data_IF_123514625915
#
_entry.id   IF_123514625915
#
_cell.length_a   1.000
_cell.length_b   1.000
_cell.length_c   1.000
_cell.angle_alpha   90.00
_cell.angle_beta   90.00
_cell.angle_gamma   90.00
#
_symmetry.space_group_name_H-M   'P 1'
#
loop_
_entity.id
_entity.type
_entity.pdbx_description
1 polymer ?
#
# COMPACT_ATOMS: atom_id res chain seq x y z
N UNK A 1 -27.69 -33.36 1.48
CA UNK A 1 -28.45 -33.60 -0.44
C UNK A 1 -28.44 -32.50 -1.09
N UNK A 2 -29.02 -30.87 -0.02
CA UNK A 2 -29.46 -29.77 -0.88
C UNK A 2 -28.68 -29.05 -1.64
N UNK A 3 -27.12 -29.19 -0.84
CA UNK A 3 -26.17 -28.33 -0.90
C UNK A 3 -25.39 -28.87 -2.50
N UNK A 4 -25.49 -29.81 -3.02
CA UNK A 4 -24.78 -30.30 -3.94
C UNK A 4 -25.86 -29.53 -5.32
N UNK A 5 -26.80 -29.14 -5.15
CA UNK A 5 -27.18 -28.08 -6.33
C UNK A 5 -26.66 -27.05 -6.16
N UNK A 6 -26.17 -26.48 -5.25
CA UNK A 6 -24.83 -24.81 -5.61
C UNK A 6 -23.85 -24.80 -6.97
N UNK A 7 -23.59 -25.92 -6.72
CA UNK A 7 -22.40 -26.13 -8.34
C UNK A 7 -23.36 -26.05 -9.49
N UNK A 8 -24.08 -26.83 -10.01
CA UNK A 8 -25.52 -26.77 -10.70
C UNK A 8 -25.62 -25.12 -11.15
N UNK A 9 -26.50 -24.93 -9.89
CA UNK A 9 -27.25 -23.83 -10.49
C UNK A 9 -26.27 -22.60 -10.07
N UNK A 10 -25.30 -22.17 -9.46
CA UNK A 10 -23.60 -21.62 -10.12
C UNK A 10 -23.21 -21.63 -11.50
N UNK A 11 -23.23 -22.53 -12.44
CA UNK A 11 -22.87 -23.15 -13.43
C UNK A 11 -23.78 -22.67 -14.49
N UNK A 12 -25.33 -22.40 -14.21
CA UNK A 12 -26.32 -22.12 -14.66
C UNK A 12 -26.11 -20.16 -15.28
N UNK A 13 -26.09 -20.05 -13.87
CA UNK A 13 -26.17 -18.24 -13.21
C UNK A 13 -24.54 -18.01 -14.32
N UNK A 14 -23.80 -18.41 -14.38
CA UNK A 14 -22.21 -18.02 -14.95
C UNK A 14 -22.40 -18.06 -16.64
N UNK A 15 -23.65 -18.62 -17.16
CA UNK A 15 -23.58 -18.83 -18.73
C UNK A 15 -24.37 -17.17 -19.05
N UNK A 16 -23.42 -16.30 -20.03
CA UNK A 16 -23.52 -15.24 -20.55
C UNK A 16 -24.85 -14.90 -21.10
N UNK A 17 -25.49 -15.91 -22.00
CA UNK A 17 -26.50 -15.91 -22.88
C UNK A 17 -27.75 -16.12 -21.73
N UNK A 18 -27.53 -16.33 -21.05
CA UNK A 18 -28.93 -16.49 -20.15
C UNK A 18 -30.16 -15.18 -19.66
N UNK A 19 -31.29 -15.63 -19.78
CA UNK A 19 -32.11 -14.37 -19.60
C UNK A 19 -32.24 -14.32 -18.51
N UNK A 20 -32.43 -13.00 -17.86
CA UNK A 20 -32.65 -12.68 -16.66
C UNK A 20 -33.87 -12.75 -15.75
N UNK A 21 -34.59 -13.58 -16.38
CA UNK A 21 -35.66 -14.62 -15.73
C UNK A 21 -35.17 -15.35 -15.23
N UNK A 22 -34.06 -16.56 -15.96
CA UNK A 22 -33.95 -17.38 -15.22
C UNK A 22 -32.98 -17.22 -14.31
N UNK A 23 -31.82 -16.35 -14.58
CA UNK A 23 -30.77 -15.73 -12.99
C UNK A 23 -31.57 -15.50 -12.00
N UNK A 24 -32.93 -14.45 -11.77
CA UNK A 24 -34.25 -14.39 -10.28
C UNK A 24 -34.16 -15.82 -10.02
N UNK A 25 -35.03 -16.54 -10.48
CA UNK A 25 -35.25 -17.80 -10.24
C UNK A 25 -33.98 -18.61 -9.85
N UNK A 26 -33.28 -18.78 -10.00
CA UNK A 26 -31.46 -19.40 -9.84
C UNK A 26 -31.40 -19.16 -8.10
N UNK A 27 -31.64 -17.48 -8.44
CA UNK A 27 -31.43 -16.97 -6.62
C UNK A 27 -32.59 -16.96 -6.15
N UNK A 28 -33.60 -17.18 -6.63
CA UNK A 28 -34.70 -17.63 -5.69
C UNK A 28 -34.64 -19.03 -4.64
N UNK A 29 -34.01 -19.95 -6.09
CA UNK A 29 -33.45 -21.32 -5.24
C UNK A 29 -32.58 -21.24 -4.45
N UNK A 30 -31.59 -20.41 -4.20
CA UNK A 30 -30.47 -20.17 -3.73
C UNK A 30 -30.94 -19.48 -2.07
N UNK A 31 -31.80 -18.98 -2.64
CA UNK A 31 -32.54 -18.11 -1.01
C UNK A 31 -33.09 -19.54 0.11
N UNK A 32 -33.66 -20.19 -1.10
CA UNK A 32 -34.36 -21.51 -0.48
C UNK A 32 -34.05 -22.71 0.15
N UNK A 33 -32.51 -22.56 -0.63
CA UNK A 33 -31.79 -23.76 -0.26
C UNK A 33 -30.84 -23.05 1.37
N UNK A 34 -30.79 -21.58 1.48
CA UNK A 34 -30.46 -20.94 2.66
C UNK A 34 -31.18 -20.91 3.69
N UNK A 35 -32.57 -21.08 3.57
CA UNK A 35 -33.65 -21.38 4.62
C UNK A 35 -33.72 -22.91 5.34
N UNK A 36 -33.53 -23.69 3.87
CA UNK A 36 -33.97 -25.09 4.17
C UNK A 36 -32.80 -26.46 4.84
N UNK A 37 -31.55 -26.21 4.13
CA UNK A 37 -30.10 -26.70 4.62
C UNK A 37 -29.50 -26.42 5.54
N UNK A 38 -28.36 -26.88 5.87
CA UNK A 38 -27.60 -27.35 7.26
C UNK A 38 -26.55 -26.21 6.79
N UNK A 39 -26.84 -24.70 7.61
CA UNK A 39 -25.74 -23.94 7.59
C UNK A 39 -23.64 -24.43 7.38
N UNK A 40 -23.86 -25.67 7.75
CA UNK A 40 -22.38 -26.03 7.82
C UNK A 40 -22.02 -26.65 6.43
N UNK A 41 -22.35 -27.01 6.15
CA UNK A 41 -22.58 -28.07 4.72
C UNK A 41 -22.65 -26.92 3.85
N UNK A 42 -23.77 -25.98 3.74
CA UNK A 42 -23.73 -25.10 2.70
C UNK A 42 -22.56 -24.12 2.63
N UNK A 43 -22.48 -23.55 3.83
CA UNK A 43 -21.04 -22.47 3.38
C UNK A 43 -19.97 -23.92 3.27
N UNK A 44 -19.68 -24.90 3.55
CA UNK A 44 -18.74 -25.49 2.81
C UNK A 44 -18.82 -25.98 0.92
N UNK A 45 -19.92 -26.24 0.80
CA UNK A 45 -20.08 -25.95 -0.53
C UNK A 45 -19.93 -24.84 -1.26
N UNK A 46 -21.10 -23.36 -0.40
CA UNK A 46 -20.03 -22.12 -1.23
C UNK A 46 -18.77 -22.00 -1.44
N UNK A 47 -17.72 -22.52 -0.57
CA UNK A 47 -16.34 -22.18 -0.21
C UNK A 47 -15.45 -22.93 -1.76
N UNK A 48 -16.41 -24.69 -1.80
CA UNK A 48 -15.68 -24.93 -2.68
C UNK A 48 -15.82 -24.49 -3.96
N UNK A 49 -16.94 -23.82 -4.30
CA UNK A 49 -17.42 -23.50 -5.81
C UNK A 49 -16.23 -22.16 -6.12
N UNK A 50 -16.23 -21.58 -4.57
CA UNK A 50 -15.52 -20.80 -4.54
C UNK A 50 -13.61 -20.43 -5.25
N UNK A 51 -13.70 -21.45 -4.68
CA UNK A 51 -12.50 -22.57 -5.03
C UNK A 51 -11.85 -22.81 -5.93
N UNK A 52 -13.28 -23.59 -6.45
CA UNK A 52 -13.06 -24.26 -8.43
C UNK A 52 -13.18 -22.90 -9.14
N UNK A 53 -13.61 -21.88 -8.92
CA UNK A 53 -14.04 -21.30 -9.98
C UNK A 53 -12.71 -20.82 -11.14
N UNK A 54 -12.97 -20.67 -12.22
CA UNK A 54 -11.87 -20.39 -13.24
C UNK A 54 -11.46 -18.92 -13.07
N UNK A 55 -10.07 -18.63 -13.25
CA UNK A 55 -9.98 -17.01 -13.34
C UNK A 55 -10.88 -16.01 -13.97
N UNK A 56 -11.36 -16.41 -14.90
CA UNK A 56 -12.52 -15.40 -15.56
C UNK A 56 -13.66 -15.43 -14.90
N UNK A 57 -13.72 -16.16 -14.30
CA UNK A 57 -14.97 -16.73 -13.32
C UNK A 57 -15.26 -16.48 -11.81
N UNK A 58 -14.18 -16.00 -11.40
CA UNK A 58 -13.67 -16.36 -9.80
C UNK A 58 -14.48 -15.10 -9.54
N UNK A 59 -14.22 -13.63 -9.67
CA UNK A 59 -14.93 -12.61 -9.69
C UNK A 59 -17.02 -12.81 -9.43
N UNK A 60 -17.50 -12.99 -10.59
CA UNK A 60 -18.59 -13.63 -11.05
C UNK A 60 -19.30 -14.58 -9.54
N UNK A 61 -18.51 -15.60 -9.33
CA UNK A 61 -18.56 -16.47 -8.72
C UNK A 61 -18.70 -16.10 -7.23
N UNK A 62 -17.73 -15.49 -7.20
CA UNK A 62 -17.65 -14.29 -5.46
C UNK A 62 -18.88 -13.67 -5.40
N UNK A 63 -19.13 -12.86 -5.93
CA UNK A 63 -20.35 -11.73 -6.21
C UNK A 63 -21.76 -12.23 -5.93
N UNK A 64 -21.76 -13.63 -6.86
CA UNK A 64 -23.28 -14.13 -6.87
C UNK A 64 -23.47 -15.28 -5.87
N UNK A 65 -22.25 -15.71 -4.88
CA UNK A 65 -22.18 -16.19 -3.62
C UNK A 65 -22.72 -15.49 -2.19
N UNK A 66 -21.62 -14.33 -2.43
CA UNK A 66 -21.19 -13.60 -1.09
C UNK A 66 -22.26 -13.26 -0.41
N UNK A 67 -23.81 -12.78 -1.02
CA UNK A 67 -24.93 -12.72 -0.15
C UNK A 67 -25.40 -13.81 0.81
N UNK A 68 -25.61 -14.88 -0.06
CA UNK A 68 -26.34 -16.66 0.81
C UNK A 68 -25.17 -16.96 1.31
N UNK A 69 -24.03 -16.78 1.29
CA UNK A 69 -22.92 -17.47 2.29
C UNK A 69 -22.96 -16.62 3.59
N UNK A 70 -22.77 -14.63 3.17
CA UNK A 70 -23.27 -14.11 4.60
C UNK A 70 -24.62 -14.73 5.57
N UNK A 71 -25.60 -15.06 4.83
CA UNK A 71 -26.82 -15.25 5.36
C UNK A 71 -26.78 -16.89 5.92
N UNK A 72 -26.17 -17.50 5.52
CA UNK A 72 -25.25 -18.68 6.22
C UNK A 72 -24.72 -18.82 7.52
N UNK A 73 -23.74 -17.96 7.19
CA UNK A 73 -23.14 -17.41 8.62
C UNK A 73 -23.53 -17.16 9.45
N UNK A 74 -24.65 -16.10 9.29
CA UNK A 74 -24.88 -15.48 9.89
C UNK A 74 -25.79 -15.97 11.13
N UNK A 75 -26.62 -17.72 10.28
CA UNK A 75 -27.51 -18.47 11.00
C UNK A 75 -26.48 -19.66 12.05
N UNK A 76 -25.29 -19.33 11.67
CA UNK A 76 -24.65 -20.56 12.78
C UNK A 76 -24.34 -20.02 14.34
N UNK A 77 -24.94 -20.42 15.08
CA UNK A 77 -24.72 -20.54 16.77
C UNK A 77 -23.59 -21.29 17.41
N UNK A 78 -22.62 -22.23 16.45
CA UNK A 78 -21.49 -22.76 16.60
C UNK A 78 -20.14 -22.61 15.62
N UNK A 79 -19.34 -22.36 16.11
CA UNK A 79 -17.69 -21.84 15.33
C UNK A 79 -18.10 -20.95 14.58
N UNK A 80 -18.36 -19.83 14.52
CA UNK A 80 -18.99 -18.91 13.71
C UNK A 80 -17.60 -18.32 13.16
N UNK A 81 -16.76 -17.72 14.48
CA UNK A 81 -15.55 -17.06 13.99
C UNK A 81 -14.83 -17.68 13.12
N UNK A 82 -14.56 -19.27 12.92
CA UNK A 82 -13.83 -19.95 12.42
C UNK A 82 -14.38 -20.13 10.75
N UNK A 83 -15.40 -20.08 10.87
CA UNK A 83 -16.53 -20.22 9.47
C UNK A 83 -16.22 -19.34 8.84
N UNK A 84 -16.32 -18.10 9.32
CA UNK A 84 -16.26 -16.28 9.07
C UNK A 84 -14.67 -16.25 8.56
N UNK A 85 -13.83 -17.24 9.61
CA UNK A 85 -12.59 -16.83 8.73
C UNK A 85 -11.66 -17.73 7.94
N UNK A 86 -12.33 -19.05 8.02
CA UNK A 86 -12.10 -19.71 6.83
C UNK A 86 -12.73 -18.91 5.21
N UNK A 87 -14.21 -18.83 5.30
CA UNK A 87 -14.54 -17.78 4.35
C UNK A 87 -13.92 -16.70 3.70
N UNK A 88 -13.22 -15.65 4.75
CA UNK A 88 -12.85 -14.70 4.15
C UNK A 88 -10.98 -14.86 4.08
N UNK A 89 -10.53 -15.84 4.58
CA UNK A 89 -9.28 -16.15 3.69
C UNK A 89 -9.13 -17.15 2.56
N UNK A 90 -10.51 -18.19 2.26
CA UNK A 90 -10.53 -18.26 0.86
C UNK A 90 -10.90 -17.53 -0.32
N UNK A 91 -12.05 -16.71 0.43
CA UNK A 91 -12.42 -15.05 -0.83
C UNK A 91 -10.81 -14.25 -1.12
N UNK A 92 -10.19 -14.08 -0.26
CA UNK A 92 -9.14 -13.15 -0.56
C UNK A 92 -8.33 -14.24 -1.03
N UNK A 93 -8.00 -15.54 -0.87
CA UNK A 93 -7.09 -16.49 -1.75
C UNK A 93 -6.90 -16.18 -3.29
N UNK A 94 -8.58 -16.30 -3.20
CA UNK A 94 -8.94 -16.43 -4.59
C UNK A 94 -8.84 -15.37 -5.33
N UNK A 95 -8.84 -14.14 -4.62
CA UNK A 95 -9.08 -12.55 -5.41
C UNK A 95 -7.88 -12.20 -4.96
N UNK A 96 -6.74 -13.10 -4.59
CA UNK A 96 -4.76 -12.46 -4.77
C UNK A 96 -4.67 -13.38 -6.55
N UNK A 97 -5.10 -13.86 -7.00
CA UNK A 97 -4.93 -14.63 -8.26
C UNK A 97 -5.32 -13.31 -9.43
N UNK A 98 -5.84 -12.08 -9.04
CA UNK A 98 -6.57 -11.61 -10.05
C UNK A 98 -5.51 -10.03 -10.23
N UNK A 99 -5.31 -10.14 -11.30
CA UNK A 99 -4.16 -8.75 -11.53
C UNK A 99 -4.88 -7.89 -10.64
N UNK A 100 -3.59 -7.02 -10.17
CA UNK A 100 -4.25 -5.55 -9.29
C UNK A 100 -4.35 -4.08 -10.94
N UNK A 101 -5.14 -3.16 -11.00
CA UNK A 101 -5.70 -2.47 -12.01
C UNK A 101 -4.62 -1.14 -11.41
N UNK A 102 -3.76 -0.72 -12.57
CA UNK A 102 -3.18 0.54 -12.46
C UNK A 102 -3.21 1.73 -13.10
N UNK A 103 -4.16 1.46 -14.33
CA UNK A 103 -3.97 2.74 -15.18
C UNK A 103 -6.06 2.94 -15.26
N UNK A 104 -6.29 4.09 -15.52
CA UNK A 104 -7.89 4.63 -15.70
C UNK A 104 -8.36 3.95 -16.35
N UNK A 105 -7.86 3.38 -17.60
CA UNK A 105 -8.95 2.84 -18.22
C UNK A 105 -8.84 0.72 -17.89
N UNK A 106 -7.91 0.64 -17.18
CA UNK A 106 -7.84 -0.61 -16.90
C UNK A 106 -9.30 -0.88 -15.14
N UNK A 107 -9.15 0.34 -14.20
CA UNK A 107 -10.01 0.58 -13.66
C UNK A 107 -11.47 0.88 -14.55
N UNK A 108 -11.46 1.40 -15.17
CA UNK A 108 -13.34 1.57 -15.79
C UNK A 108 -13.84 0.26 -16.49
N UNK A 109 -12.53 -0.27 -17.20
CA UNK A 109 -13.34 -1.74 -17.36
C UNK A 109 -13.19 -3.21 -16.36
N UNK A 110 -12.44 -2.98 -15.85
CA UNK A 110 -12.39 -4.04 -14.41
C UNK A 110 -12.96 -5.16 -15.01
N UNK A 111 -11.77 -5.29 -16.44
CA UNK A 111 -12.19 -6.79 -16.64
C UNK A 111 -11.93 -8.18 -16.30
N UNK A 112 -11.09 -8.06 -15.17
CA UNK A 112 -11.02 -9.45 -14.22
C UNK A 112 -12.11 -9.08 -12.74
N UNK A 113 -13.24 -8.31 -12.79
CA UNK A 113 -14.10 -8.03 -11.61
C UNK A 113 -13.00 -7.85 -10.49
N UNK A 114 -12.52 -7.58 -10.15
CA UNK A 114 -11.71 -7.25 -8.98
C UNK A 114 -12.13 -5.87 -7.90
N UNK A 115 -12.26 -4.67 -8.91
CA UNK A 115 -13.07 -3.75 -8.04
C UNK A 115 -14.34 -4.14 -7.73
N UNK A 116 -14.91 -4.81 -8.53
CA UNK A 116 -16.78 -4.74 -8.17
C UNK A 116 -16.63 -5.65 -6.66
N UNK A 117 -15.55 -6.72 -6.54
CA UNK A 117 -15.57 -7.55 -5.38
C UNK A 117 -14.90 -7.07 -3.96
N UNK A 118 -14.09 -6.04 -4.67
CA UNK A 118 -13.47 -5.15 -3.15
C UNK A 118 -14.58 -4.36 -2.61
N UNK A 119 -15.76 -3.45 -4.14
CA UNK A 119 -16.53 -2.87 -3.16
C UNK A 119 -18.09 -3.93 -2.16
N UNK A 120 -18.15 -4.96 -2.66
CA UNK A 120 -18.89 -5.88 -2.34
C UNK A 120 -18.33 -6.49 -1.17
N UNK A 121 -16.98 -6.43 -0.86
CA UNK A 121 -16.28 -7.51 0.42
C UNK A 121 -16.73 -6.16 1.59
N UNK A 122 -16.50 -5.47 2.17
CA UNK A 122 -17.02 -4.78 3.27
C UNK A 122 -18.34 -4.98 3.53
N UNK A 123 -19.19 -4.94 2.82
CA UNK A 123 -20.47 -4.58 2.76
C UNK A 123 -20.69 -6.45 3.97
N UNK A 124 -19.83 -7.65 3.03
CA UNK A 124 -19.88 -8.91 3.66
C UNK A 124 -19.26 -8.80 5.36
N UNK A 125 -18.58 -8.28 5.34
CA UNK A 125 -17.81 -8.41 6.66
C UNK A 125 -18.73 -7.50 7.66
N UNK A 126 -19.48 -6.59 6.97
CA UNK A 126 -19.89 -5.50 8.27
C UNK A 126 -20.57 -5.72 9.22
N UNK A 127 -22.17 -7.07 9.07
CA UNK A 127 -22.90 -7.89 10.28
C UNK A 127 -21.85 -8.22 11.27
N UNK A 128 -20.44 -9.05 11.04
CA UNK A 128 -19.65 -9.63 12.17
C UNK A 128 -19.26 -8.85 12.64
N UNK A 129 -18.70 -7.13 12.19
CA UNK A 129 -18.28 -6.15 12.59
C UNK A 129 -18.97 -5.24 13.59
N UNK A 130 -20.36 -5.22 13.39
CA UNK A 130 -21.19 -4.51 14.08
C UNK A 130 -21.60 -5.74 15.74
N UNK A 131 -21.66 -6.85 14.96
CA UNK A 131 -21.34 -7.87 16.05
C UNK A 131 -20.16 -7.96 17.03
N UNK A 132 -19.09 -7.50 16.82
CA UNK A 132 -18.33 -7.24 17.48
C UNK A 132 -18.22 -6.17 18.63
N UNK A 133 -18.46 -5.16 17.15
CA UNK A 133 -18.89 -3.74 18.29
C UNK A 133 -19.61 -3.90 19.59
N UNK A 134 -21.38 -4.62 19.55
CA UNK A 134 -21.73 -4.61 20.19
C UNK A 134 -21.29 -5.55 21.37
N UNK A 135 -20.44 -6.07 21.35
CA UNK A 135 -20.29 -7.54 22.26
C UNK A 135 -19.40 -6.54 23.15
N UNK A 136 -17.78 -5.69 22.53
CA UNK A 136 -17.28 -4.82 23.36
C UNK A 136 -18.06 -3.95 24.19
N UNK A 137 -19.10 -3.22 24.11
CA UNK A 137 -19.95 -2.70 25.50
C UNK A 137 -20.37 -3.48 26.22
N UNK A 138 -20.33 -5.20 26.25
CA UNK A 138 -20.74 -6.32 27.01
C UNK A 138 -19.55 -7.01 27.33
N UNK A 139 -19.27 -7.01 29.12
CA UNK A 139 -18.07 -7.57 29.51
C UNK A 139 -17.95 -8.71 28.97
N UNK A 140 -16.87 -9.42 28.59
CA UNK A 140 -16.49 -9.92 27.39
C UNK A 140 -17.10 -11.34 27.80
N UNK A 141 -17.68 -12.17 26.97
CA UNK A 141 -17.55 -14.06 26.29
C UNK A 141 -16.58 -14.44 25.63
N UNK A 142 -15.57 -15.49 25.24
CA UNK A 142 -14.40 -15.80 24.92
C UNK A 142 -14.80 -16.00 23.40
N UNK A 143 -15.59 -15.78 22.52
CA UNK A 143 -16.26 -16.34 21.63
C UNK A 143 -15.91 -15.09 20.68
N UNK A 144 -16.07 -13.81 21.56
CA UNK A 144 -16.09 -12.86 20.19
C UNK A 144 -14.50 -12.24 20.27
N UNK A 145 -13.74 -12.37 20.99
CA UNK A 145 -11.77 -12.45 20.63
C UNK A 145 -11.72 -12.99 19.15
N UNK A 146 -11.66 -14.38 19.53
CA UNK A 146 -12.04 -15.24 18.11
C UNK A 146 -12.89 -14.28 16.56
N UNK A 147 -13.32 -13.91 16.73
CA UNK A 147 -14.00 -13.49 15.32
C UNK A 147 -13.36 -12.29 14.92
N UNK A 148 -12.99 -11.21 16.56
CA UNK A 148 -12.16 -10.19 16.14
C UNK A 148 -10.78 -10.40 15.40
N UNK A 149 -10.08 -11.35 15.77
CA UNK A 149 -9.08 -12.17 15.34
C UNK A 149 -9.20 -12.60 14.15
N UNK A 150 -10.33 -13.07 13.40
CA UNK A 150 -10.74 -13.28 12.30
C UNK A 150 -10.55 -11.95 11.18
N UNK A 151 -11.38 -11.13 11.38
CA UNK A 151 -11.49 -9.63 10.56
C UNK A 151 -10.35 -9.20 10.79
N UNK A 152 -9.27 -9.17 12.07
CA UNK A 152 -8.76 -8.58 12.04
C UNK A 152 -7.51 -9.28 10.45
N UNK A 153 -7.58 -10.51 11.00
CA UNK A 153 -6.59 -11.07 9.89
C UNK A 153 -6.91 -10.84 8.60
N UNK A 154 -8.35 -10.89 7.87
CA UNK A 154 -8.85 -10.46 7.02
C UNK A 154 -8.54 -8.62 6.47
N UNK A 155 -8.67 -7.79 7.64
CA UNK A 155 -7.94 -6.56 6.97
C UNK A 155 -6.38 -6.75 6.95
N UNK A 156 -5.69 -7.52 7.47
CA UNK A 156 -4.12 -7.31 7.20
C UNK A 156 -4.06 -7.90 6.25
N UNK A 157 -4.69 -8.71 5.85
CA UNK A 157 -4.42 -9.44 4.56
C UNK A 157 -5.07 -8.80 3.44
N UNK A 158 -5.87 -7.77 3.50
CA UNK A 158 -6.90 -6.89 2.67
C UNK A 158 -5.42 -5.44 2.43
N UNK A 159 -4.85 -5.33 3.66
CA UNK A 159 -3.83 -4.18 3.18
C UNK A 159 -2.50 -4.56 2.59
N UNK A 160 -1.82 -6.11 3.13
CA UNK A 160 -0.88 -6.89 2.24
C UNK A 160 -1.35 -6.82 0.26
N UNK A 161 -2.50 -7.46 -0.06
CA UNK A 161 -3.02 -7.64 -1.21
C UNK A 161 -4.56 -7.42 -1.21
N UNK A 162 -5.44 -6.55 -1.97
CA UNK A 162 -4.38 -5.70 -3.41
C UNK A 162 -3.78 -4.64 -2.94
N UNK A 163 -3.87 -3.74 -1.46
CA UNK A 163 -3.85 -2.70 -1.12
C UNK A 163 -2.25 -2.02 -1.87
N UNK A 164 -1.64 -2.50 -1.09
CA UNK A 164 -0.17 -2.60 -0.98
C UNK A 164 0.76 -2.48 -2.45
N UNK A 165 0.30 -2.71 -3.54
CA UNK A 165 0.13 -2.96 -5.02
C UNK A 165 -0.42 -2.23 -5.36
N UNK A 166 -1.95 -1.35 -4.82
CA UNK A 166 -2.59 -0.78 -5.93
C UNK A 166 -2.28 1.32 -5.55
N UNK A 167 -2.33 1.71 -7.02
CA UNK A 167 -2.59 3.04 -6.87
C UNK A 167 -3.37 3.90 -6.05
N UNK A 168 -3.65 4.64 -5.16
CA UNK A 168 -4.23 5.20 -4.42
C UNK A 168 -4.79 6.76 -4.98
N UNK A 169 -3.82 7.10 -5.73
CA UNK A 169 -3.92 8.44 -5.70
C UNK A 169 -5.24 9.03 -6.13
N UNK A 170 -5.97 10.43 -6.23
CA UNK A 170 -7.18 10.56 -6.23
C UNK A 170 -7.09 10.87 -7.88
N UNK A 171 -8.50 10.58 -8.55
CA UNK A 171 -8.40 10.37 -9.90
C UNK A 171 -8.60 12.46 -10.53
N UNK A 172 -7.98 12.83 -11.52
CA UNK A 172 -7.67 14.08 -12.06
C UNK A 172 -9.07 14.74 -12.22
N UNK A 173 -10.44 13.97 -12.39
CA UNK A 173 -11.53 14.58 -12.94
C UNK A 173 -12.77 14.18 -11.60
N UNK A 174 -13.17 15.22 -11.18
CA UNK A 174 -13.60 15.51 -9.57
C UNK A 174 -14.87 15.24 -9.23
N UNK A 175 -15.10 13.63 -10.18
CA UNK A 175 -16.18 13.05 -10.14
C UNK A 175 -16.14 11.43 -9.88
N UNK A 176 -15.01 11.27 -9.71
CA UNK A 176 -15.10 9.06 -10.34
C UNK A 176 -13.98 8.78 -8.95
N UNK A 177 -14.46 8.82 -7.42
CA UNK A 177 -14.15 8.27 -6.44
C UNK A 177 -12.89 6.68 -6.92
N UNK A 178 -12.27 6.51 -7.13
CA UNK A 178 -11.22 5.56 -7.25
C UNK A 178 -11.40 4.15 -6.56
N UNK A 179 -11.87 3.23 -6.56
CA UNK A 179 -12.13 1.96 -6.33
C UNK A 179 -11.83 1.50 -5.08
N UNK A 180 -10.36 1.15 -5.34
CA UNK A 180 -9.15 0.56 -4.42
C UNK A 180 -8.80 1.46 -3.26
N UNK A 181 -9.21 3.13 -3.76
CA UNK A 181 -9.15 3.99 -2.67
C UNK A 181 -10.59 3.98 -1.33
N UNK A 182 -11.50 3.91 -1.95
CA UNK A 182 -12.65 3.65 -1.51
C UNK A 182 -12.82 2.43 -0.47
N UNK A 183 -11.90 0.95 -1.36
CA UNK A 183 -11.75 0.19 -0.51
C UNK A 183 -10.78 0.02 0.60
N UNK A 184 -9.77 1.11 0.49
CA UNK A 184 -8.71 1.06 1.89
C UNK A 184 -9.78 1.95 2.71
N UNK A 185 -10.74 2.66 2.22
CA UNK A 185 -10.91 3.59 3.54
C UNK A 185 -11.93 2.65 4.33
N UNK A 186 -12.54 1.59 3.80
CA UNK A 186 -13.71 0.92 4.19
C UNK A 186 -12.34 -0.31 5.50
N UNK A 187 -11.77 -0.05 5.46
CA UNK A 187 -10.75 -1.75 5.67
C UNK A 187 -9.83 -0.99 7.03
N UNK A 188 -9.89 0.35 6.95
CA UNK A 188 -9.41 1.59 7.93
C UNK A 188 -10.13 1.79 8.72
N UNK A 189 -12.02 1.72 8.07
CA UNK A 189 -12.87 2.25 8.95
C UNK A 189 -13.26 0.80 9.76
N UNK A 190 -12.99 -0.43 9.45
CA UNK A 190 -13.33 -2.06 10.26
C UNK A 190 -12.45 -1.86 11.14
N UNK A 191 -11.49 -1.69 11.00
CA UNK A 191 -10.09 -1.44 11.58
C UNK A 191 -10.16 -0.41 13.40
N UNK A 192 -10.57 0.93 12.83
CA UNK A 192 -11.27 1.72 13.31
C UNK A 192 -12.37 1.26 14.61
N UNK A 193 -13.33 0.76 13.70
CA UNK A 193 -14.59 0.14 14.46
C UNK A 193 -14.30 -0.97 15.76
N UNK A 194 -13.14 -1.69 15.11
CA UNK A 194 -12.68 -2.93 16.09
C UNK A 194 -11.88 -2.70 17.02
N UNK A 195 -11.42 -1.05 16.97
CA UNK A 195 -10.22 -0.66 17.77
C UNK A 195 -8.97 -1.15 17.89
N UNK A 196 -8.42 -1.83 16.55
CA UNK A 196 -6.81 -2.44 16.48
C UNK A 196 -6.43 -1.77 15.53
N UNK A 197 -7.07 -0.02 14.56
CA UNK A 197 -6.51 0.95 13.62
C UNK A 197 -4.77 1.69 14.42
N UNK A 198 -4.95 1.87 16.34
CA UNK A 198 -3.99 1.89 16.81
C UNK A 198 -4.10 1.15 17.51
N UNK A 199 -3.35 -0.52 17.08
CA UNK A 199 -3.31 -1.19 18.14
C UNK A 199 -2.56 -0.91 19.65
N UNK A 200 -3.34 -0.90 20.54
CA UNK A 200 -2.73 0.05 21.65
C UNK A 200 -1.20 -0.29 21.73
N UNK A 201 -0.38 0.49 21.63
CA UNK A 201 0.83 0.30 21.77
C UNK A 201 1.90 -0.97 21.82
N UNK A 202 1.77 -2.00 20.72
CA UNK A 202 2.72 -2.81 20.39
C UNK A 202 3.68 -2.32 19.11
N UNK A 203 3.54 -0.85 18.98
CA UNK A 203 4.88 -0.26 18.62
C UNK A 203 6.28 -0.45 19.33
N UNK A 204 6.67 -1.85 19.35
CA UNK A 204 7.93 -1.77 20.20
C UNK A 204 8.63 -1.04 20.14
N UNK A 205 9.47 -0.40 21.46
CA UNK A 205 9.77 0.64 21.67
C UNK A 205 11.43 -0.23 21.42
N UNK A 206 12.01 0.14 19.94
CA UNK A 206 13.27 0.05 19.36
C UNK A 206 14.15 0.32 20.52
N UNK A 207 14.56 0.02 21.43
CA UNK A 207 15.95 0.13 22.43
C UNK A 207 16.05 -0.93 23.29
N UNK A 208 15.78 -2.16 22.83
CA UNK A 208 16.69 -2.77 23.93
C UNK A 208 17.36 -4.14 23.04
N UNK A 209 18.43 -4.10 23.38
CA UNK A 209 19.36 -4.88 22.30
C UNK A 209 18.79 -6.41 21.51
N UNK A 210 19.37 -6.68 20.14
CA UNK A 210 19.73 -7.95 20.07
C UNK A 210 19.82 -8.99 21.35
N UNK A 211 18.94 -9.60 21.43
CA UNK A 211 18.76 -10.94 22.36
C UNK A 211 17.42 -10.99 22.72
N UNK A 212 16.34 -11.29 21.85
CA UNK A 212 15.20 -12.43 22.57
C UNK A 212 15.02 -13.11 21.70
N UNK A 213 15.01 -14.57 21.81
CA UNK A 213 15.19 -15.96 21.28
C UNK A 213 12.84 -16.11 22.06
N UNK A 214 12.49 -15.33 20.88
CA UNK A 214 11.08 -15.98 20.82
C UNK A 214 10.59 -17.49 19.18
N UNK A 215 11.48 -18.51 19.93
CA UNK A 215 11.06 -19.76 18.80
C UNK A 215 10.27 -19.77 18.35
N UNK A 216 8.54 -18.81 18.43
CA UNK A 216 7.08 -19.68 17.91
C UNK A 216 6.28 -19.12 16.47
N UNK A 217 7.64 -17.85 16.47
CA UNK A 217 6.85 -16.92 15.39
C UNK A 217 7.66 -17.31 13.76
N UNK A 218 7.12 -17.77 12.84
CA UNK A 218 8.01 -18.37 11.66
C UNK A 218 8.53 -16.95 11.13
N UNK A 219 9.40 -16.86 11.03
CA UNK A 219 9.69 -15.05 10.13
C UNK A 219 9.05 -14.97 8.93
N UNK A 220 8.66 -15.79 8.21
CA UNK A 220 7.60 -15.44 7.26
C UNK A 220 6.75 -14.65 7.86
N UNK A 221 6.11 -14.94 9.04
CA UNK A 221 4.65 -14.51 9.23
C UNK A 221 5.18 -13.02 10.32
N UNK A 222 6.09 -12.94 10.68
CA UNK A 222 6.52 -11.34 11.20
C UNK A 222 6.60 -10.75 10.10
N UNK A 223 7.19 -11.36 8.89
CA UNK A 223 7.44 -10.07 7.81
C UNK A 223 6.08 -10.05 6.72
N UNK A 224 5.38 -10.76 7.34
CA UNK A 224 3.77 -10.78 6.36
C UNK A 224 3.09 -9.61 7.15
N UNK A 225 2.85 -9.08 8.42
CA UNK A 225 2.53 -8.35 9.52
C UNK A 225 2.88 -7.22 9.21
N UNK A 226 4.55 -7.10 9.21
CA UNK A 226 5.38 -6.28 8.50
C UNK A 226 4.74 -4.98 7.30
N UNK A 227 4.52 -6.04 6.20
CA UNK A 227 4.32 -5.34 5.04
C UNK A 227 2.65 -4.85 5.13
N UNK A 228 1.93 -5.23 5.65
CA UNK A 228 0.40 -5.25 6.01
C UNK A 228 0.92 -3.72 6.97
N UNK A 229 1.20 -3.48 7.90
CA UNK A 229 1.71 -2.50 8.26
C UNK A 229 2.09 -1.20 7.95
N UNK A 230 2.87 -1.48 7.03
CA UNK A 230 3.11 -0.55 6.43
C UNK A 230 2.30 0.06 5.09
N UNK A 231 1.70 -0.62 4.39
CA UNK A 231 0.58 -0.34 3.51
C UNK A 231 -0.56 0.76 4.97
N UNK A 232 -0.92 0.14 5.92
CA UNK A 232 -1.45 1.08 6.97
C UNK A 232 -1.15 1.91 7.02
N UNK A 233 0.13 2.34 7.59
CA UNK A 233 0.89 3.98 7.76
C UNK A 233 1.05 4.60 6.32
N UNK A 234 1.19 3.95 5.29
CA UNK A 234 1.30 4.51 4.10
C UNK A 234 -0.33 5.42 3.82
N UNK A 235 -1.27 4.65 4.20
CA UNK A 235 -2.83 4.70 3.65
C UNK A 235 -3.10 5.87 4.90
N UNK A 236 -2.86 5.93 6.04
CA UNK A 236 -3.30 6.99 7.23
C UNK A 236 -2.36 8.33 7.35
N UNK A 237 -1.25 8.38 6.87
CA UNK A 237 -0.43 9.15 7.26
C UNK A 237 -0.01 10.28 5.54
N UNK A 238 -0.06 8.97 3.98
CA UNK A 238 -0.10 9.83 2.68
C UNK A 238 -1.39 10.18 2.28
N UNK A 239 -2.40 9.43 2.06
CA UNK A 239 -3.04 9.19 1.05
C UNK A 239 -4.71 10.01 1.98
N UNK A 240 -4.63 10.55 3.08
CA UNK A 240 -5.68 11.34 3.52
C UNK A 240 -7.33 10.72 3.81
N UNK A 241 -6.78 9.26 3.45
CA UNK A 241 -8.23 8.72 3.26
C UNK A 241 -9.24 8.70 4.58
N UNK A 242 -8.22 9.14 5.67
CA UNK A 242 -9.23 9.67 7.44
C UNK A 242 -8.65 10.99 7.26
N UNK A 243 -9.30 11.22 7.88
CA UNK A 243 -9.40 12.31 8.70
C UNK A 243 -8.59 12.50 10.12
N UNK A 244 -6.96 13.36 10.10
CA UNK A 244 -6.12 13.46 11.51
C UNK A 244 -7.11 13.45 12.84
N UNK A 245 -8.67 13.43 12.87
CA UNK A 245 -9.32 13.30 14.24
C UNK A 245 -9.47 11.82 14.26
N UNK A 246 -9.22 10.35 13.59
CA UNK A 246 -8.75 9.18 14.36
C UNK A 246 -7.56 9.07 15.23
N UNK A 247 -6.77 10.13 15.07
CA UNK A 247 -5.30 9.68 15.70
C UNK A 247 -5.70 10.79 16.70
N UNK A 248 -4.59 10.27 18.16
CA UNK A 248 -4.94 11.40 19.10
C UNK A 248 -4.17 11.90 18.85
N UNK A 249 -4.42 13.03 19.32
CA UNK A 249 -3.73 14.81 19.39
C UNK A 249 -1.95 14.69 19.97
N UNK A 250 -2.23 13.52 20.84
CA UNK A 250 -0.89 13.52 21.71
C UNK A 250 0.16 12.63 20.76
N UNK A 251 -0.10 12.52 19.80
CA UNK A 251 1.16 12.19 19.37
C UNK A 251 2.28 13.09 18.54
N UNK A 252 3.17 13.47 19.60
CA UNK A 252 4.24 13.78 18.66
C UNK A 252 4.96 13.52 17.14
N UNK A 253 5.05 14.62 16.36
CA UNK A 253 5.72 14.31 14.79
C UNK A 253 7.08 13.46 15.06
N UNK A 254 7.78 13.52 16.20
CA UNK A 254 8.97 12.53 16.32
C UNK A 254 8.46 11.06 16.75
N UNK A 255 7.26 10.77 17.45
CA UNK A 255 7.06 9.40 17.73
C UNK A 255 6.33 9.12 16.38
N UNK A 256 5.35 9.71 16.06
CA UNK A 256 4.85 8.97 14.54
C UNK A 256 6.02 8.87 13.32
N UNK A 257 7.03 9.63 13.47
CA UNK A 257 8.58 9.13 12.77
C UNK A 257 9.31 7.99 13.02
N UNK A 258 9.29 7.78 14.07
CA UNK A 258 10.00 6.79 14.66
C UNK A 258 9.30 5.53 14.68
N UNK A 259 8.15 5.62 14.68
CA UNK A 259 7.41 4.42 14.46
C UNK A 259 7.08 4.07 12.19
N UNK A 260 7.27 4.92 11.86
CA UNK A 260 6.73 4.92 10.35
C UNK A 260 8.42 4.07 9.94
N UNK A 261 9.35 4.60 10.86
CA UNK A 261 11.08 3.90 10.38
C UNK A 261 10.74 2.77 10.03
N UNK A 262 10.05 1.82 10.70
CA UNK A 262 10.14 0.35 10.53
C UNK A 262 9.34 0.16 9.05
N UNK A 263 8.22 0.75 8.78
CA UNK A 263 7.42 0.53 7.68
C UNK A 263 8.12 1.06 6.01
N UNK A 264 8.73 1.98 6.46
CA UNK A 264 9.89 2.77 4.99
C UNK A 264 11.11 1.59 4.94
N UNK A 265 11.03 1.66 6.01
CA UNK A 265 12.68 -0.09 5.83
C UNK A 265 11.96 -0.98 5.29
N UNK A 266 11.02 -1.53 5.59
CA UNK A 266 10.08 -2.57 5.02
C UNK A 266 9.54 -2.61 3.24
N UNK A 267 8.75 -0.81 3.53
CA UNK A 267 8.75 -1.20 1.98
C UNK A 267 9.89 -0.85 1.02
N UNK A 268 11.00 -0.09 1.54
CA UNK A 268 12.14 -0.04 0.61
C UNK A 268 12.90 -1.17 0.42
N UNK A 269 12.69 -1.99 1.32
CA UNK A 269 13.33 -3.34 0.79
C UNK A 269 13.09 -4.19 -0.60
N UNK A 270 11.53 -3.41 -1.23
CA UNK A 270 10.69 -4.46 -2.02
C UNK A 270 11.60 -4.16 -3.03
N UNK A 271 11.24 -4.57 -4.32
CA UNK A 271 11.85 -4.55 -5.95
C UNK A 271 10.54 -4.01 -6.64
N UNK A 272 9.12 -4.00 -5.68
CA UNK A 272 7.83 -4.19 -6.60
C UNK A 272 8.07 -2.39 -6.64
N UNK A 273 8.25 -1.35 -7.93
CA UNK A 273 7.58 -0.26 -8.21
C UNK A 273 6.55 0.62 -7.40
N UNK A 274 5.66 0.03 -6.71
CA UNK A 274 4.35 0.72 -6.82
C UNK A 274 4.35 0.45 -5.03
N UNK A 275 4.91 -0.40 -4.56
CA UNK A 275 5.63 -0.35 -3.34
C UNK A 275 6.85 0.46 -2.56
N UNK A 276 7.80 0.42 -4.16
CA UNK A 276 8.76 1.54 -3.48
C UNK A 276 8.57 3.19 -3.34
N UNK A 277 7.83 3.63 -4.12
CA UNK A 277 6.59 4.63 -4.50
C UNK A 277 6.19 4.91 -3.04
N UNK A 278 5.20 4.10 -2.50
CA UNK A 278 4.87 4.43 -0.93
C UNK A 278 5.72 4.79 -0.21
N UNK A 279 6.82 3.59 -0.11
CA UNK A 279 8.11 3.85 1.00
C UNK A 279 8.24 5.49 0.70
N UNK A 280 8.77 5.68 -0.52
CA UNK A 280 9.36 7.44 -1.00
C UNK A 280 8.40 8.12 -0.35
N UNK A 281 6.69 8.27 -0.95
CA UNK A 281 5.97 9.43 -0.35
C UNK A 281 5.75 9.31 1.33
N UNK A 282 6.06 8.58 2.06
CA UNK A 282 6.27 8.21 3.49
C UNK A 282 7.43 9.07 4.25
N UNK A 283 8.35 8.65 3.33
CA UNK A 283 9.70 9.70 3.18
C UNK A 283 9.77 11.43 3.10
N UNK A 284 8.95 11.58 1.74
CA UNK A 284 8.42 12.92 1.74
C UNK A 284 7.80 13.28 2.79
N UNK A 285 6.69 13.02 3.58
CA UNK A 285 6.15 13.28 4.95
C UNK A 285 6.91 13.59 5.72
N UNK A 286 7.64 12.62 6.43
CA UNK A 286 8.78 12.78 7.18
C UNK A 286 9.72 13.89 7.33
N UNK A 287 10.21 14.40 5.65
CA UNK A 287 11.08 15.49 5.44
C UNK A 287 10.03 16.92 5.82
N UNK A 288 9.06 16.77 6.04
CA UNK A 288 7.98 18.09 6.22
C UNK A 288 7.65 18.16 7.67
N UNK A 289 8.41 17.36 8.54
CA UNK A 289 8.43 17.28 9.59
C UNK A 289 9.26 18.67 10.60
N UNK A 290 8.55 19.34 12.13
CA UNK A 290 9.00 20.59 12.09
C UNK A 290 10.30 20.79 12.90
N UNK A 291 10.65 19.21 13.60
CA UNK A 291 11.80 18.95 14.25
C UNK A 291 12.90 19.00 13.57
N UNK A 292 13.92 19.30 13.68
CA UNK A 292 15.23 19.45 12.86
C UNK A 292 16.10 18.39 13.31
N UNK A 293 16.12 17.96 14.47
CA UNK A 293 16.67 16.73 14.99
C UNK A 293 16.44 15.24 14.08
N UNK A 294 15.49 15.32 13.76
CA UNK A 294 14.72 14.09 13.31
C UNK A 294 14.06 14.46 11.29
N UNK A 295 14.13 15.57 11.21
CA UNK A 295 14.42 15.50 9.69
C UNK A 295 15.95 14.98 9.41
N UNK A 296 16.59 15.70 10.50
CA UNK A 296 18.15 15.13 10.01
C UNK A 296 18.33 13.77 10.18
N UNK A 297 17.72 12.62 10.94
CA UNK A 297 17.81 11.38 11.20
C UNK A 297 16.64 10.79 10.11
N UNK A 298 16.63 10.92 10.00
CA UNK A 298 15.12 10.40 8.67
C UNK A 298 16.02 11.01 7.24
N UNK A 299 16.60 11.65 6.64
CA UNK A 299 17.65 11.46 5.67
C UNK A 299 18.81 11.19 6.24
N UNK A 300 19.61 10.84 7.27
CA UNK A 300 20.71 9.56 7.37
C UNK A 300 20.29 8.56 7.44
N UNK A 301 18.71 8.07 7.71
CA UNK A 301 17.97 6.68 6.75
C UNK A 301 18.10 6.33 5.56
N UNK A 302 17.78 7.70 4.99
CA UNK A 302 17.17 7.73 3.17
C UNK A 302 18.95 7.72 2.39
N UNK A 303 20.17 8.49 3.36
CA UNK A 303 21.35 8.05 3.08
C UNK A 303 22.11 6.31 3.07
N UNK A 304 21.47 5.78 4.41
CA UNK A 304 21.68 4.39 4.41
C UNK A 304 21.49 3.94 3.24
N UNK A 305 20.03 3.99 3.10
CA UNK A 305 19.41 2.89 1.38
C UNK A 305 20.32 3.55 0.41
N UNK A 306 19.85 4.45 0.38
CA UNK A 306 20.91 5.61 -0.98
C UNK A 306 22.53 4.50 -1.52
N UNK A 307 22.82 4.57 -0.15
CA UNK A 307 24.48 3.70 -0.07
C UNK A 307 24.37 2.58 -0.71
N UNK A 308 23.30 1.67 -0.52
CA UNK A 308 22.77 0.15 -0.96
C UNK A 308 22.48 0.05 -2.33
N UNK A 309 22.47 0.94 -3.16
CA UNK A 309 21.56 0.55 -4.40
C UNK A 309 23.32 0.77 -5.19
N UNK A 310 23.50 0.12 -6.01
CA UNK A 310 24.40 0.35 -7.34
C UNK A 310 24.14 1.53 -7.66
N UNK A 311 24.91 1.72 -8.99
CA UNK A 311 24.99 2.86 -9.79
C UNK A 311 24.30 3.17 -10.24
N UNK A 312 23.59 1.81 -11.10
CA UNK A 312 21.87 2.25 -11.55
C UNK A 312 20.68 2.35 -10.79
N UNK A 313 20.69 1.72 -10.04
CA UNK A 313 19.57 2.38 -8.74
C UNK A 313 19.90 3.15 -8.08
N UNK A 314 20.67 4.09 -8.25
CA UNK A 314 21.12 5.40 -7.87
C UNK A 314 20.30 6.15 -8.59
N UNK A 315 21.22 5.80 -9.99
CA UNK A 315 20.19 7.16 -11.07
C UNK A 315 19.03 6.92 -11.19
N UNK A 316 18.24 5.69 -11.53
CA UNK A 316 17.17 5.94 -11.09
C UNK A 316 16.39 6.45 -10.32
N UNK A 317 16.33 6.30 -8.86
CA UNK A 317 16.22 7.04 -8.06
C UNK A 317 16.25 8.05 -7.65
N UNK A 318 17.39 8.68 -8.01
CA UNK A 318 17.87 10.26 -8.06
C UNK A 318 16.74 10.98 -9.40
N UNK A 319 16.44 10.16 -10.30
CA UNK A 319 15.97 11.08 -11.11
C UNK A 319 14.55 10.87 -10.92
N UNK A 320 13.72 9.71 -10.29
CA UNK A 320 12.29 9.81 -9.72
C UNK A 320 12.61 10.82 -8.84
N UNK A 321 13.14 10.56 -7.68
CA UNK A 321 12.84 11.62 -6.71
C UNK A 321 12.81 13.23 -7.28
N UNK A 322 13.84 13.69 -8.22
CA UNK A 322 14.02 14.96 -9.14
C UNK A 322 12.76 15.27 -9.52
N UNK A 323 12.00 14.69 -9.57
CA UNK A 323 10.75 14.59 -10.62
C UNK A 323 9.73 14.63 -9.77
N UNK A 324 9.14 13.35 -8.90
CA UNK A 324 8.44 13.63 -7.82
C UNK A 324 8.36 14.23 -6.78
N UNK A 325 9.29 14.71 -5.67
CA UNK A 325 9.45 15.27 -4.77
C UNK A 325 9.22 16.73 -5.56
N UNK A 326 8.22 16.99 -4.99
CA UNK A 326 7.68 18.67 -4.83
C UNK A 326 8.48 19.40 -3.66
N UNK A 327 9.30 19.26 -2.87
CA UNK A 327 9.94 19.79 -1.54
C UNK A 327 11.57 19.93 -1.70
N UNK A 328 11.88 21.12 -1.73
CA UNK A 328 13.27 21.76 -1.73
C UNK A 328 13.99 21.30 -1.01
N UNK A 329 14.21 20.90 0.57
CA UNK A 329 15.14 20.18 1.36
C UNK A 329 15.14 18.61 0.80
N UNK A 330 14.27 18.12 0.11
CA UNK A 330 14.68 16.46 -0.50
C UNK A 330 15.40 16.46 -1.94
N UNK A 331 14.67 17.55 -2.66
CA UNK A 331 15.45 17.77 -4.05
C UNK A 331 17.59 18.23 -3.44
N UNK A 332 17.47 19.25 -2.22
CA UNK A 332 18.61 19.93 -2.51
C UNK A 332 19.72 18.51 -1.58
N UNK A 333 19.11 17.54 -1.28
CA UNK A 333 19.71 16.87 -0.46
C UNK A 333 19.74 15.74 -1.72
N UNK A 334 19.32 15.47 -2.75
CA UNK A 334 19.44 14.29 -3.64
C UNK A 334 20.40 15.28 -4.63
N UNK A 335 20.72 16.00 -4.60
CA UNK A 335 21.75 16.89 -5.20
C UNK A 335 23.03 16.93 -4.71
N UNK A 336 23.10 17.25 -3.32
CA UNK A 336 24.10 16.79 -2.93
C UNK A 336 24.83 15.52 -3.04
N UNK A 337 23.42 14.59 -2.83
CA UNK A 337 24.23 12.65 -3.18
C UNK A 337 24.70 12.68 -4.54
N UNK A 338 23.93 13.52 -5.49
CA UNK A 338 24.31 13.44 -7.37
C UNK A 338 25.66 13.74 -7.68
N UNK A 339 26.49 15.13 -6.15
CA UNK A 339 27.45 15.48 -6.54
C UNK A 339 28.80 14.78 -6.21
N UNK A 340 28.01 13.98 -5.07
CA UNK A 340 29.41 13.19 -4.20
C UNK A 340 29.51 12.36 -4.87
N UNK A 341 28.30 11.05 -5.81
CA UNK A 341 28.40 10.41 -7.02
C UNK A 341 29.63 10.56 -8.18
N UNK A 342 29.39 11.84 -8.58
CA UNK A 342 30.41 12.79 -9.76
C UNK A 342 31.45 12.49 -8.96
N UNK A 343 31.94 13.00 -8.03
CA UNK A 343 33.42 13.30 -7.37
C UNK A 343 33.66 11.69 -6.90
N UNK A 344 32.94 11.01 -6.87
CA UNK A 344 33.42 9.34 -6.73
C UNK A 344 33.66 9.03 -8.20
N UNK A 345 32.66 9.21 -9.24
CA UNK A 345 33.16 8.49 -10.15
C UNK A 345 34.82 9.39 -11.19
N UNK A 346 34.92 10.52 -10.80
CA UNK A 346 35.63 11.17 -11.56
C UNK A 346 37.14 10.94 -10.96
N UNK A 347 37.07 10.36 -9.61
CA UNK A 347 38.23 9.65 -9.20
C UNK A 347 38.52 8.50 -9.26
N UNK A 348 37.70 7.61 -9.75
CA UNK A 348 37.99 5.88 -10.51
C UNK A 348 38.36 6.09 -11.51
N UNK A 349 39.34 4.82 -11.73
CA UNK A 349 40.31 4.40 -13.09
C UNK A 349 38.79 4.28 -14.50
N UNK A 350 38.28 3.32 -13.91
CA UNK A 350 37.13 2.81 -14.67
C UNK A 350 35.81 3.49 -15.20
N UNK A 351 36.32 4.62 -14.76
CA UNK A 351 34.80 5.87 -14.83
C UNK A 351 33.65 4.88 -14.43
N UNK A 352 32.43 6.04 -14.21
CA UNK A 352 30.96 5.87 -13.89
C UNK A 352 30.43 5.66 -15.37
N UNK A 353 29.58 4.74 -15.84
CA UNK A 353 28.64 4.72 -16.95
C UNK A 353 27.66 5.82 -16.74
N UNK A 354 26.87 6.00 -15.52
CA UNK A 354 25.63 7.08 -14.86
C UNK A 354 25.83 8.42 -14.56
N UNK A 355 26.80 8.11 -14.11
CA UNK A 355 27.02 9.87 -13.39
C UNK A 355 28.33 10.48 -14.39
N UNK A 356 28.63 10.07 -15.35
CA UNK A 356 29.40 10.85 -16.19
C UNK A 356 29.13 10.97 -17.81
N UNK A 357 29.08 11.67 -18.71
CA UNK A 357 29.06 11.77 -19.95
C UNK A 357 27.31 12.03 -20.20
N UNK A 358 26.92 11.84 -20.93
CA UNK A 358 25.05 12.10 -21.64
C UNK A 358 24.21 12.31 -20.55
N UNK A 359 24.68 11.07 -19.54
CA UNK A 359 23.11 10.40 -18.54
C UNK A 359 24.13 10.88 -17.38
N UNK A 360 24.71 11.84 -17.10
CA UNK A 360 24.93 12.66 -15.95
C UNK A 360 24.33 14.85 -16.59
N UNK A 361 24.43 15.01 -17.76
CA UNK A 361 23.88 16.18 -18.66
C UNK A 361 22.45 15.91 -18.58
N UNK A 362 21.76 14.72 -18.79
CA UNK A 362 20.10 14.48 -17.85
C UNK A 362 20.30 14.44 -16.53
N UNK A 363 20.60 14.65 -15.94
CA UNK A 363 20.51 14.23 -14.40
C UNK A 363 20.73 15.86 -13.94
N UNK A 364 21.83 16.56 -14.48
CA UNK A 364 21.72 18.24 -14.43
C UNK A 364 20.75 18.63 -14.88
N UNK A 365 20.53 18.95 -16.20
CA UNK A 365 19.41 19.16 -17.00
C UNK A 365 18.51 19.03 -15.86
N UNK A 366 17.66 18.20 -15.53
CA UNK A 366 16.47 17.83 -14.37
C UNK A 366 16.77 18.74 -13.63
N UNK A 367 18.13 18.89 -12.72
CA UNK A 367 18.36 19.58 -11.78
C UNK A 367 17.86 21.10 -11.92
N UNK A 368 18.40 21.47 -12.87
CA UNK A 368 18.45 23.31 -13.57
C UNK A 368 17.27 23.30 -13.72
N UNK A 369 16.21 22.78 -14.78
CA UNK A 369 14.70 23.07 -14.65
C UNK A 369 14.09 23.22 -13.62
N UNK A 370 14.15 21.94 -12.42
CA UNK A 370 13.47 22.09 -11.24
C UNK A 370 13.74 23.77 -10.52
N UNK A 371 15.25 23.73 -10.54
CA UNK A 371 15.62 24.96 -9.79
C UNK A 371 15.25 26.35 -10.31
N UNK A 372 15.55 26.36 -11.73
CA UNK A 372 14.59 27.23 -12.26
C UNK A 372 13.09 27.66 -12.36
N UNK A 373 12.39 26.31 -12.03
CA UNK A 373 10.51 26.23 -11.65
C UNK A 373 10.84 26.98 -10.46
N UNK A 374 11.38 26.26 -9.66
CA UNK A 374 11.14 26.99 -7.96
C UNK A 374 11.81 28.12 -8.17
N UNK A 375 12.41 28.93 -8.72
CA UNK A 375 13.58 30.32 -8.86
C UNK A 375 12.31 30.92 -9.45
N UNK A 376 10.71 31.01 -10.57
CA UNK A 376 9.87 31.16 -11.13
C UNK A 376 8.74 30.94 -10.00
N UNK A 377 8.57 30.15 -9.13
CA UNK A 377 7.04 30.17 -8.15
C UNK A 377 7.56 30.68 -7.04
N UNK A 378 8.88 30.78 -6.22
CA UNK A 378 8.95 31.18 -4.93
C UNK A 378 9.18 32.79 -5.20
N UNK A 379 7.73 33.72 -5.40
CA UNK A 379 8.27 35.13 -5.28
C UNK A 379 7.80 35.23 -3.68
N UNK A 380 8.62 35.96 -2.71
CA UNK A 380 8.43 35.73 -1.11
C UNK A 380 8.43 34.52 -0.21
N UNK A 381 9.30 34.09 0.27
CA UNK A 381 10.07 33.98 1.35
C UNK A 381 11.06 33.30 1.94
N UNK A 382 11.59 31.87 1.31
CA UNK A 382 12.47 30.94 1.73
C UNK A 382 13.99 31.29 1.37
N UNK A 383 14.28 32.34 2.12
CA UNK A 383 15.85 32.78 1.43
C UNK A 383 17.08 31.41 2.12
N UNK A 384 17.07 30.59 2.40
CA UNK A 384 17.28 29.40 2.60
C UNK A 384 17.85 28.44 1.32
N UNK A 385 16.38 28.11 0.77
CA UNK A 385 16.47 27.11 -0.50
C UNK A 385 16.91 28.36 -1.42
N UNK A 386 16.66 29.55 -1.73
CA UNK A 386 17.13 30.48 -2.57
C UNK A 386 19.13 30.12 -2.70
N UNK A 387 19.42 30.43 -1.24
CA UNK A 387 20.90 30.03 -1.15
C UNK A 387 20.91 29.08 -1.33
N UNK A 388 20.63 27.97 -1.08
CA UNK A 388 20.87 26.08 -1.27
C UNK A 388 20.98 25.85 -3.05
N UNK A 389 20.11 26.66 -3.41
CA UNK A 389 19.84 26.76 -5.14
C UNK A 389 20.61 27.58 -5.77
N UNK A 390 21.33 28.94 -5.17
CA UNK A 390 22.12 29.11 -5.38
C UNK A 390 23.99 28.30 -5.48
N UNK A 391 23.95 28.20 -4.18
CA UNK A 391 24.80 27.37 -4.07
C UNK A 391 24.99 25.88 -5.04
N UNK A 392 23.68 25.27 -5.34
CA UNK A 392 23.97 24.41 -6.10
C UNK A 392 24.39 25.03 -7.75
N UNK A 393 24.11 26.14 -7.98
CA UNK A 393 24.00 26.69 -9.53
C UNK A 393 25.55 26.98 -9.53
N UNK A 394 26.42 27.77 -8.38
CA UNK A 394 27.88 27.51 -8.51
C UNK A 394 28.84 26.50 -8.59
N UNK A 395 28.04 25.56 -8.21
CA UNK A 395 28.62 23.90 -7.68
C UNK A 395 28.71 23.34 -9.80
N UNK A 396 27.35 23.84 -10.13
CA UNK A 396 26.98 23.43 -11.59
C UNK A 396 27.81 23.92 -12.54
N UNK A 397 28.31 25.16 -12.30
CA UNK A 397 29.37 26.06 -13.24
C UNK A 397 30.30 25.56 -12.78
N UNK A 398 31.10 25.73 -11.53
CA UNK A 398 32.34 24.65 -11.17
C UNK A 398 32.58 23.35 -12.05
N UNK A 399 31.43 22.95 -11.77
CA UNK A 399 31.39 21.37 -12.63
C UNK A 399 31.69 21.80 -14.12
N UNK A 400 30.77 22.66 -14.79
CA UNK A 400 30.84 22.74 -16.05
C UNK A 400 32.17 23.09 -16.89
N UNK A 401 32.55 24.70 -15.95
CA UNK A 401 34.07 25.02 -16.28
C UNK A 401 35.52 24.07 -16.21
N UNK A 402 35.00 23.01 -15.14
CA UNK A 402 36.06 21.63 -14.91
C UNK A 402 35.74 20.76 -16.26
N UNK A 403 34.61 21.00 -16.48
CA UNK A 403 34.37 19.88 -17.40
C UNK A 403 34.71 20.32 -18.95
N UNK A 404 34.53 22.18 -18.69
CA UNK A 404 34.84 22.41 -20.53
C UNK A 404 37.04 22.27 -20.46
N UNK A 405 37.38 22.65 -19.20
CA UNK A 405 38.43 22.84 -19.10
C UNK A 405 39.19 21.27 -19.00
N UNK A 406 38.97 20.72 -19.20
CA UNK A 406 39.28 18.69 -19.60
C UNK A 406 38.68 18.46 -20.78
N UNK A 407 37.70 19.03 -21.13
CA UNK A 407 37.54 18.66 -22.90
C UNK A 407 38.75 19.99 -23.66
N UNK A 408 39.11 21.28 -23.10
CA UNK A 408 39.98 21.71 -23.93
C UNK A 408 41.58 21.30 -23.62
N UNK A 409 42.00 20.73 -21.84
CA UNK A 409 43.24 19.96 -22.00
C UNK A 409 43.13 18.55 -22.57
N UNK A 410 42.12 18.00 -23.41
CA UNK A 410 42.21 16.88 -23.92
C UNK A 410 42.19 17.07 -25.39
N UNK A 411 41.95 18.36 -26.04
CA UNK A 411 41.98 18.61 -27.22
C UNK A 411 43.45 19.12 -27.47
N UNK A 412 44.42 19.72 -26.77
CA UNK A 412 45.90 19.93 -27.12
C UNK A 412 47.01 18.30 -26.56
N UNK A 413 46.44 17.29 -27.52
CA UNK A 413 47.52 16.40 -27.70
C UNK A 413 47.37 15.79 -28.73
#
# INVERSE_FOLDING_TARGET
MGWSLIGPILRCMLKQEQDDVERQYCMKILDKLVELCSAKELILGFLEQIEQASREQTSAAILLLLKSLQEALLKLDTKKAYSVGLSLSTILSQLSLLPVPYTKEQLQEDQHGLCQCLNALPQFVRPFVLEIVQHMEIVSDGNCNNLKEEVLGFCLKSLKYPLLMAELDPLPEEMAENPLRQFAAEIVRILADIRELFPQVRFQPVCKSENWDDEDISEMDKQQSSDALACLSYIVFVQDCFGVDCLPVVFNPSYILQCNMVHIRALLKRTEEPVLLKGLDLVKIMTQCPFESLRKKSLKILQLYLDKFDEEGKYILFRCLLKTSNHSGVEGHIIQNIKNQIDLSLKREEGSKFFTGLQLISLIMASLNLLRYLLIKDNEDDNKALQSALFTFDLIESVLARVEELIENKGCN
#
